data_IF_109565081003
#
_entry.id   IF_109565081003
#
_cell.length_a   1.000
_cell.length_b   1.000
_cell.length_c   1.000
_cell.angle_alpha   90.00
_cell.angle_beta   90.00
_cell.angle_gamma   90.00
#
_symmetry.space_group_name_H-M   'P 1'
#
loop_
_entity.id
_entity.type
_entity.pdbx_description
1 polymer ?
#
# COMPACT_ATOMS: atom_id res chain seq x y z
N UNK A 1 2.20 -33.99 5.54
CA UNK A 1 2.06 -33.09 4.82
C UNK A 1 2.86 -31.86 5.17
N UNK A 2 3.86 -31.36 4.20
CA UNK A 2 4.95 -30.26 4.86
C UNK A 2 3.97 -29.48 4.13
N UNK A 3 3.69 -28.36 5.17
CA UNK A 3 3.87 -26.54 4.65
C UNK A 3 4.74 -26.17 4.15
N UNK A 4 4.46 -26.09 2.71
CA UNK A 4 5.36 -24.95 2.61
C UNK A 4 5.45 -23.84 3.11
N UNK A 5 7.00 -23.85 4.04
CA UNK A 5 7.39 -22.77 4.80
C UNK A 5 8.06 -21.67 3.57
N UNK A 6 6.73 -20.89 3.22
CA UNK A 6 6.89 -19.72 2.69
C UNK A 6 7.28 -18.58 2.92
N UNK A 7 8.54 -18.32 2.89
CA UNK A 7 9.38 -17.06 3.32
C UNK A 7 8.77 -15.91 2.82
N UNK A 8 8.02 -14.76 3.76
CA UNK A 8 7.48 -13.82 3.30
C UNK A 8 8.72 -12.89 3.38
N UNK A 9 9.28 -12.33 2.28
CA UNK A 9 10.26 -11.37 2.46
C UNK A 9 9.42 -9.80 2.36
N UNK A 10 10.05 -9.07 3.69
CA UNK A 10 9.47 -7.65 4.16
C UNK A 10 11.15 -7.16 3.50
N UNK A 11 10.52 -5.74 3.11
CA UNK A 11 11.34 -4.69 2.69
C UNK A 11 12.16 -4.28 4.02
N UNK A 12 11.48 -4.32 5.23
CA UNK A 12 12.28 -3.82 6.17
C UNK A 12 11.25 -4.19 7.71
N UNK A 13 12.08 -4.90 8.46
CA UNK A 13 11.79 -5.37 10.00
C UNK A 13 12.63 -4.78 11.16
N UNK A 14 11.88 -3.43 11.84
CA UNK A 14 12.22 -2.87 12.77
C UNK A 14 12.41 -3.79 14.24
N UNK A 15 12.90 -4.20 15.25
CA UNK A 15 12.92 -5.20 16.05
C UNK A 15 13.34 -3.98 17.58
N UNK A 16 12.22 -3.76 18.29
CA UNK A 16 12.76 -2.98 19.43
C UNK A 16 12.30 -3.64 20.81
N UNK A 17 12.47 -2.92 21.87
CA UNK A 17 12.20 -3.45 23.36
C UNK A 17 10.62 -4.20 23.15
N UNK A 18 10.00 -3.28 22.88
CA UNK A 18 8.39 -3.05 23.41
C UNK A 18 7.64 -3.85 21.91
N UNK A 19 8.58 -4.37 20.69
CA UNK A 19 7.50 -5.20 19.93
C UNK A 19 8.40 -4.66 18.56
N UNK A 20 7.92 -5.37 17.82
CA UNK A 20 8.12 -5.48 16.41
C UNK A 20 7.12 -4.12 14.88
N UNK A 21 7.56 -3.93 14.43
CA UNK A 21 7.39 -3.36 12.93
C UNK A 21 7.74 -3.76 11.78
N UNK A 22 6.75 -4.00 10.56
CA UNK A 22 6.96 -4.87 9.44
C UNK A 22 6.57 -3.43 8.75
N UNK A 23 7.53 -3.06 8.09
CA UNK A 23 7.32 -1.77 6.94
C UNK A 23 7.65 -2.34 5.08
N UNK A 24 6.56 -2.38 4.79
CA UNK A 24 6.53 -2.28 3.37
C UNK A 24 6.84 -1.27 2.61
N UNK A 25 7.50 -0.69 1.56
CA UNK A 25 7.29 0.28 0.25
C UNK A 25 7.63 0.24 -0.98
N UNK A 26 6.85 1.27 -1.12
CA UNK A 26 6.43 1.12 -2.69
C UNK A 26 6.82 2.84 -3.67
N UNK A 27 8.17 2.34 -4.46
CA UNK A 27 7.94 3.82 -5.03
C UNK A 27 7.47 3.45 -6.50
N UNK A 28 7.08 4.28 -7.23
CA UNK A 28 6.04 4.24 -8.11
C UNK A 28 6.51 5.39 -8.62
N UNK A 29 7.13 5.65 -9.85
CA UNK A 29 7.30 6.75 -10.71
C UNK A 29 6.74 7.38 -11.95
N UNK A 30 6.27 8.20 -12.18
CA UNK A 30 5.97 8.88 -13.57
C UNK A 30 7.74 9.76 -13.56
N UNK A 31 7.45 9.50 -15.17
CA UNK A 31 8.72 10.50 -15.33
C UNK A 31 8.95 11.62 -14.83
N UNK A 32 10.41 11.83 -14.46
CA UNK A 32 11.33 13.08 -14.10
C UNK A 32 12.35 13.15 -14.47
N UNK A 33 12.77 14.39 -14.71
CA UNK A 33 14.42 14.46 -14.71
C UNK A 33 14.74 15.78 -14.21
N UNK A 34 15.72 16.17 -13.35
CA UNK A 34 16.39 17.18 -13.19
C UNK A 34 17.58 16.86 -11.98
N UNK A 35 17.82 18.00 -11.10
CA UNK A 35 18.73 17.78 -9.92
C UNK A 35 17.84 17.55 -8.86
N UNK A 36 18.45 16.98 -7.60
CA UNK A 36 17.49 17.05 -6.15
C UNK A 36 18.97 16.59 -5.12
N UNK A 37 18.67 16.93 -3.78
CA UNK A 37 19.21 16.58 -2.95
C UNK A 37 20.53 17.68 -2.14
N UNK A 38 21.04 17.37 -1.59
CA UNK A 38 22.10 18.01 -1.09
C UNK A 38 23.34 17.28 -0.54
N UNK A 39 24.89 17.02 -1.37
CA UNK A 39 25.12 18.29 -2.82
C UNK A 39 23.61 17.79 -3.61
N UNK A 40 23.67 18.68 -4.88
CA UNK A 40 22.67 18.35 -5.96
C UNK A 40 22.97 17.13 -6.72
N UNK A 41 22.63 16.03 -6.76
CA UNK A 41 22.60 15.06 -7.72
C UNK A 41 21.40 15.00 -8.89
N UNK A 42 22.49 14.67 -10.15
CA UNK A 42 21.02 14.58 -11.29
C UNK A 42 20.04 13.08 -11.76
N UNK A 43 18.73 13.45 -11.45
CA UNK A 43 18.01 11.99 -11.85
C UNK A 43 17.16 12.35 -13.07
N UNK A 44 17.10 10.79 -13.33
CA UNK A 44 16.21 10.28 -14.68
C UNK A 44 15.18 9.51 -14.38
N UNK A 45 14.18 9.77 -13.63
CA UNK A 45 13.66 8.65 -13.25
C UNK A 45 12.39 8.15 -14.55
N UNK A 46 12.41 6.99 -14.45
CA UNK A 46 11.63 6.06 -15.73
C UNK A 46 10.19 5.85 -15.13
N UNK A 47 8.90 5.88 -15.80
CA UNK A 47 7.85 5.89 -15.70
C UNK A 47 7.07 4.12 -15.49
N UNK A 48 7.19 4.06 -14.65
CA UNK A 48 6.27 2.96 -14.85
C UNK A 48 4.68 2.54 -15.58
N UNK A 49 3.87 3.56 -15.53
CA UNK A 49 2.63 3.80 -16.91
C UNK A 49 1.87 2.54 -15.99
N UNK A 50 1.98 2.29 -14.83
CA UNK A 50 0.75 1.09 -14.78
C UNK A 50 -0.23 1.49 -13.63
N UNK A 51 -0.90 2.49 -12.95
CA UNK A 51 -1.39 3.11 -11.81
C UNK A 51 -2.31 1.93 -11.12
N UNK A 52 -2.97 0.58 -12.33
CA UNK A 52 -4.08 0.02 -11.57
C UNK A 52 -3.07 -1.34 -11.04
N UNK A 53 -1.75 -1.53 -11.32
CA UNK A 53 -0.96 -2.49 -11.17
C UNK A 53 -0.25 -2.04 -9.79
N UNK A 54 -0.52 -0.83 -10.11
CA UNK A 54 0.34 -0.34 -8.62
C UNK A 54 -0.33 -0.45 -7.44
N UNK A 55 -1.54 0.34 -7.82
CA UNK A 55 -2.27 -0.42 -6.63
C UNK A 55 -2.94 -1.47 -5.96
N UNK A 56 -3.05 -2.47 -6.72
CA UNK A 56 -3.05 -4.01 -6.33
C UNK A 56 -1.87 -4.56 -5.71
N UNK A 57 -0.73 -3.91 -5.96
CA UNK A 57 0.16 -4.56 -5.29
C UNK A 57 0.54 -3.57 -4.14
N UNK A 58 -0.10 -2.61 -3.70
CA UNK A 58 0.08 -1.71 -2.20
C UNK A 58 -0.83 -2.23 -1.44
N UNK A 59 -2.28 -3.26 -2.19
CA UNK A 59 -3.33 -3.04 -1.40
C UNK A 59 -3.20 -4.55 -0.73
N UNK A 60 -2.28 -5.77 -1.69
CA UNK A 60 -1.35 -6.89 -1.68
C UNK A 60 -0.74 -6.65 -0.59
N UNK A 61 0.47 -5.52 -0.15
CA UNK A 61 1.19 -5.45 0.53
C UNK A 61 0.21 -4.98 2.09
N UNK A 62 -0.62 -4.16 2.58
CA UNK A 62 -1.63 -3.95 3.31
C UNK A 62 -1.91 -5.35 3.99
N UNK A 63 -2.16 -6.12 3.08
CA UNK A 63 -3.34 -7.32 3.49
C UNK A 63 -1.80 -8.08 4.05
N UNK A 64 -0.90 -8.19 3.53
CA UNK A 64 0.45 -8.88 3.73
C UNK A 64 1.34 -8.23 5.45
N UNK A 65 0.87 -7.34 5.83
CA UNK A 65 1.46 -6.47 6.66
C UNK A 65 0.08 -6.65 7.48
N UNK A 66 -1.36 -6.59 7.75
CA UNK A 66 -2.11 -7.46 8.79
C UNK A 66 -2.31 -8.62 9.09
N UNK A 67 -1.75 -9.93 7.86
CA UNK A 67 -0.61 -10.88 8.76
C UNK A 67 0.41 -11.36 9.32
N UNK A 68 0.90 -10.18 9.23
CA UNK A 68 1.89 -9.76 9.92
C UNK A 68 1.47 -9.55 11.59
N UNK A 69 0.83 -8.74 11.53
CA UNK A 69 0.52 -8.16 12.95
C UNK A 69 -0.90 -8.83 13.40
N UNK A 70 -0.81 -10.03 13.94
CA UNK A 70 -1.71 -10.77 14.02
C UNK A 70 -1.09 -11.13 15.91
N UNK A 71 -0.21 -10.36 16.14
CA UNK A 71 -0.04 -10.22 17.69
C UNK A 71 0.10 -9.02 18.34
N UNK A 72 0.21 -8.80 19.29
CA UNK A 72 -0.22 -7.80 20.21
C UNK A 72 1.06 -6.73 20.17
N UNK A 73 2.07 -7.17 20.03
CA UNK A 73 3.49 -6.65 20.10
C UNK A 73 4.01 -6.40 18.33
N UNK A 74 3.09 -6.50 17.43
CA UNK A 74 3.31 -6.04 16.16
C UNK A 74 2.34 -5.29 14.87
N UNK A 75 3.08 -4.48 14.88
CA UNK A 75 2.40 -3.53 13.93
C UNK A 75 2.82 -3.50 12.75
N UNK A 76 2.69 -2.50 11.66
CA UNK A 76 3.09 -2.68 10.20
C UNK A 76 2.56 -0.99 9.88
N UNK A 77 3.41 -0.42 8.49
CA UNK A 77 3.88 0.32 7.78
C UNK A 77 3.41 -0.07 6.29
N UNK A 78 2.47 0.13 5.91
CA UNK A 78 2.64 0.27 4.10
C UNK A 78 2.80 1.53 3.72
N UNK A 79 4.08 2.12 3.31
CA UNK A 79 4.62 3.25 2.66
C UNK A 79 4.89 3.50 0.71
N UNK A 80 4.11 4.34 0.32
CA UNK A 80 4.11 4.56 -0.77
C UNK A 80 4.52 5.87 -1.00
N UNK A 81 5.81 6.27 -1.71
CA UNK A 81 6.27 7.59 -2.12
C UNK A 81 5.99 7.98 -3.60
N UNK A 82 5.46 8.55 -4.52
CA UNK A 82 4.98 8.81 -5.53
C UNK A 82 5.23 10.28 -6.22
N UNK A 83 5.56 10.30 -7.69
CA UNK A 83 4.98 11.37 -8.37
C UNK A 83 3.83 11.13 -9.29
N UNK A 84 3.50 10.02 -9.31
CA UNK A 84 1.67 9.36 -10.26
C UNK A 84 0.93 9.81 -9.48
N UNK A 85 0.24 10.93 -10.00
CA UNK A 85 -0.92 11.61 -9.64
C UNK A 85 -1.95 10.92 -9.76
N UNK A 86 -1.98 10.34 -11.33
CA UNK A 86 -3.43 9.34 -10.96
C UNK A 86 -3.46 8.40 -9.83
N UNK A 87 -2.77 8.10 -8.83
CA UNK A 87 -2.83 7.34 -7.65
C UNK A 87 -3.45 8.26 -6.21
N UNK A 88 -3.01 9.75 -6.31
CA UNK A 88 -3.54 10.89 -4.89
C UNK A 88 -4.76 11.26 -5.85
N UNK A 89 -5.06 11.26 -6.87
CA UNK A 89 -6.42 12.14 -7.40
C UNK A 89 -7.56 10.96 -7.98
N UNK A 90 -8.63 11.69 -7.56
CA UNK A 90 -9.93 10.81 -7.78
C UNK A 90 -10.01 11.02 -9.43
N UNK A 91 -10.49 9.81 -9.97
CA UNK A 91 -10.96 9.83 -11.50
C UNK A 91 -12.03 11.00 -12.01
N UNK A 92 -11.93 11.41 -12.83
CA UNK A 92 -13.10 13.19 -13.18
C UNK A 92 -14.29 11.84 -13.75
N UNK A 93 -14.12 10.44 -14.31
CA UNK A 93 -14.75 10.19 -15.12
C UNK A 93 -15.27 8.75 -14.27
N UNK A 94 -16.32 8.16 -13.97
CA UNK A 94 -16.80 6.82 -13.15
C UNK A 94 -16.81 5.86 -14.64
N UNK A 95 -15.65 5.08 -14.82
CA UNK A 95 -15.41 4.59 -15.94
C UNK A 95 -15.09 3.21 -15.47
N UNK A 96 -15.78 2.11 -15.77
CA UNK A 96 -15.66 0.86 -15.12
C UNK A 96 -14.26 0.41 -15.20
N UNK A 97 -13.63 0.28 -14.75
CA UNK A 97 -11.92 -0.20 -14.85
C UNK A 97 -11.74 -1.29 -13.92
N UNK A 98 -10.55 -2.61 -13.95
CA UNK A 98 -10.65 -3.27 -13.19
C UNK A 98 -9.85 -3.01 -12.15
N UNK A 99 -9.54 -1.66 -11.56
CA UNK A 99 -9.07 -1.14 -10.33
C UNK A 99 -9.86 -0.62 -9.72
N UNK A 100 -11.11 0.03 -9.84
CA UNK A 100 -12.04 0.79 -9.50
C UNK A 100 -12.20 0.47 -7.97
N UNK A 101 -11.92 -0.97 -7.33
CA UNK A 101 -12.10 -0.71 -5.83
C UNK A 101 -10.66 -1.14 -5.12
N UNK A 102 -9.46 -0.65 -6.03
CA UNK A 102 -8.54 -0.77 -5.55
C UNK A 102 -7.86 1.27 -5.78
N UNK A 103 -8.63 1.94 -6.30
CA UNK A 103 -8.56 3.36 -5.91
C UNK A 103 -7.82 3.56 -4.53
N UNK A 104 -6.48 4.52 -4.80
CA UNK A 104 -6.19 5.16 -3.71
C UNK A 104 -6.03 6.70 -3.33
N UNK A 105 -6.68 6.87 -3.94
CA UNK A 105 -7.26 8.47 -3.96
C UNK A 105 -7.31 9.35 -2.61
N UNK A 106 -6.77 10.45 -2.33
CA UNK A 106 -6.85 11.04 -1.09
C UNK A 106 -8.54 11.38 -0.56
N UNK A 107 -8.79 11.00 0.78
CA UNK A 107 -10.33 10.88 1.42
C UNK A 107 -10.68 9.70 1.28
N UNK A 108 -10.34 8.57 0.40
CA UNK A 108 -10.93 7.06 0.01
C UNK A 108 -10.64 6.42 1.42
N UNK A 109 -11.79 5.90 2.15
CA UNK A 109 -11.58 4.81 2.88
C UNK A 109 -11.96 3.15 2.20
N UNK A 110 -10.63 2.40 2.69
CA UNK A 110 -10.15 1.26 2.33
C UNK A 110 -10.79 -0.01 3.32
N UNK A 111 -12.01 -0.59 3.27
CA UNK A 111 -12.31 -1.72 4.41
C UNK A 111 -12.88 -2.95 3.50
N UNK A 112 -12.56 -3.90 4.00
CA UNK A 112 -13.91 -5.62 3.81
C UNK A 112 -12.88 -6.10 1.91
N UNK A 113 -14.16 -6.56 1.53
CA UNK A 113 -13.90 -7.39 0.48
C UNK A 113 -13.55 -6.28 -0.92
N UNK A 114 -12.72 -6.03 -1.78
CA UNK A 114 -12.01 -5.24 -2.68
C UNK A 114 -11.89 -5.96 -3.81
N UNK A 115 -12.92 -6.17 -4.86
CA UNK A 115 -12.98 -7.06 -5.79
C UNK A 115 -12.33 -6.10 -7.17
N UNK A 116 -11.10 -7.32 -7.90
CA UNK A 116 -10.51 -6.70 -9.03
C UNK A 116 -11.31 -7.51 -10.39
N UNK A 117 -11.49 -6.18 -11.18
CA UNK A 117 -12.19 -6.78 -12.56
C UNK A 117 -13.30 -7.20 -12.11
N UNK A 118 -14.51 -6.73 -11.09
CA UNK A 118 -15.69 -6.80 -10.26
C UNK A 118 -15.18 -8.42 -10.34
N UNK A 119 -14.91 -8.73 -9.45
CA UNK A 119 -14.57 -10.14 -9.38
C UNK A 119 -14.41 -11.48 -10.44
N UNK A 120 -13.74 -10.78 -11.75
CA UNK A 120 -12.99 -11.94 -12.63
C UNK A 120 -12.09 -12.43 -11.90
N UNK A 121 -11.23 -12.21 -11.39
CA UNK A 121 -9.64 -12.92 -11.28
C UNK A 121 -9.87 -12.62 -9.40
N UNK A 122 -10.49 -14.18 -9.06
CA UNK A 122 -10.52 -14.25 -7.77
C UNK A 122 -9.04 -14.34 -6.87
N UNK A 123 -7.82 -14.23 -7.27
CA UNK A 123 -6.66 -14.53 -7.06
C UNK A 123 -6.35 -12.86 -7.08
N UNK A 124 -6.34 -12.16 -7.25
CA UNK A 124 -6.74 -10.32 -7.14
C UNK A 124 -7.57 -10.07 -5.90
N UNK A 125 -8.50 -10.81 -5.43
CA UNK A 125 -9.52 -9.68 -4.62
C UNK A 125 -8.74 -9.83 -2.81
N UNK A 126 -8.74 -9.09 -2.76
CA UNK A 126 -8.69 -8.67 -1.30
C UNK A 126 -9.25 -8.27 -0.04
N UNK A 127 -9.08 -9.32 0.89
CA UNK A 127 -10.19 -8.90 1.93
C UNK A 127 -9.01 -8.64 3.05
N UNK A 128 -9.84 -7.22 3.03
CA UNK A 128 -9.01 -6.28 4.12
C UNK A 128 -9.88 -6.55 5.67
N UNK A 129 -8.82 -6.69 6.72
CA UNK A 129 -9.50 -6.83 8.01
C UNK A 129 -9.95 -5.63 9.01
N UNK A 130 -8.57 -4.44 8.32
CA UNK A 130 -8.50 -2.87 9.12
C UNK A 130 -9.55 -2.38 7.78
N UNK A 131 -10.07 -1.27 8.48
CA UNK A 131 -10.18 -0.13 7.62
C UNK A 131 -9.57 1.52 7.42
N UNK A 132 -9.23 1.82 6.66
CA UNK A 132 -7.81 2.30 6.70
C UNK A 132 -8.51 3.78 5.57
N UNK A 133 -8.94 5.41 6.36
CA UNK A 133 -8.91 6.04 5.65
C UNK A 133 -7.69 6.85 5.37
N UNK A 134 -7.60 7.01 3.69
CA UNK A 134 -6.29 7.48 3.06
C UNK A 134 -6.23 8.93 2.70
N UNK A 135 -4.96 9.19 4.08
CA UNK A 135 -4.32 10.61 3.68
C UNK A 135 -2.81 10.79 3.16
N UNK A 136 -3.47 11.30 1.74
CA UNK A 136 -1.84 11.49 1.33
C UNK A 136 -1.40 12.91 1.69
N UNK A 137 -0.50 12.67 2.19
CA UNK A 137 0.37 14.38 2.33
C UNK A 137 1.36 14.59 1.22
N UNK A 138 1.88 16.13 1.08
CA UNK A 138 2.54 16.35 0.19
C UNK A 138 4.14 15.91 0.79
N UNK A 139 5.01 15.86 -0.23
CA UNK A 139 6.20 14.78 0.12
C UNK A 139 7.65 15.89 -0.22
N UNK A 140 7.19 16.06 -1.11
CA UNK A 140 8.44 17.18 -1.77
C UNK A 140 8.10 17.74 -3.08
N UNK A 141 8.58 18.80 -3.74
CA UNK A 141 7.67 19.82 -4.66
C UNK A 141 9.22 19.64 -5.53
N UNK A 142 9.22 19.71 -7.16
CA UNK A 142 10.65 19.58 -7.48
C UNK A 142 10.37 20.62 -8.88
N UNK A 143 11.19 20.85 -9.34
CA UNK A 143 10.64 21.90 -10.39
C UNK A 143 10.32 20.98 -11.86
N UNK A 144 9.76 21.47 -12.79
CA UNK A 144 9.33 20.69 -14.19
C UNK A 144 8.27 19.31 -13.90
N UNK A 145 7.50 19.30 -15.28
CA UNK A 145 6.22 18.58 -15.06
C UNK A 145 6.70 16.80 -14.35
N UNK A 146 5.22 16.64 -13.46
CA UNK A 146 5.57 15.77 -12.70
C UNK A 146 6.81 15.56 -11.38
N UNK A 147 7.23 17.06 -10.89
CA UNK A 147 7.91 17.19 -9.64
C UNK A 147 6.98 17.51 -8.54
N UNK A 148 5.86 17.16 -8.78
CA UNK A 148 4.77 17.04 -7.30
C UNK A 148 5.13 15.71 -6.88
N UNK A 149 5.65 15.54 -5.50
CA UNK A 149 5.72 14.20 -4.91
C UNK A 149 4.81 13.78 -3.74
N UNK A 150 4.18 13.05 -3.66
CA UNK A 150 3.02 12.91 -2.16
C UNK A 150 3.54 11.49 -1.69
N UNK A 151 3.46 11.41 -0.58
CA UNK A 151 2.70 10.12 0.46
C UNK A 151 2.33 9.89 1.13
N UNK A 152 1.61 8.50 1.10
CA UNK A 152 0.85 7.71 1.76
C UNK A 152 1.22 6.71 2.56
N UNK A 153 1.03 6.64 3.81
CA UNK A 153 1.66 5.80 5.17
C UNK A 153 0.25 5.60 5.68
N UNK A 154 0.17 3.91 5.28
CA UNK A 154 -1.16 2.65 5.66
C UNK A 154 -0.48 2.39 7.25
N UNK A 155 -1.08 2.87 8.62
CA UNK A 155 -0.52 1.91 9.49
C UNK A 155 -1.44 1.02 10.33
N UNK A 156 -1.15 -0.02 10.03
CA UNK A 156 -1.84 -1.41 10.47
C UNK A 156 -1.53 -1.28 12.49
N UNK A 157 -2.90 -1.79 12.86
CA UNK A 157 -2.68 -1.87 14.31
C UNK A 157 -2.52 -3.44 14.37
N UNK A 158 -2.01 -4.02 15.78
CA UNK A 158 -2.22 -4.86 16.25
C UNK A 158 -3.70 -5.75 16.01
N UNK A 159 -3.98 -7.13 15.31
CA UNK A 159 -5.44 -7.50 15.15
C UNK A 159 -5.14 -8.80 15.72
N UNK A 160 -4.60 -8.86 17.34
CA UNK A 160 -5.04 -10.42 17.23
C UNK A 160 -6.26 -11.15 17.17
N UNK A 161 -6.05 -12.62 16.48
CA UNK A 161 -7.16 -13.27 16.63
C UNK A 161 -8.27 -13.15 17.74
N UNK A 162 -9.65 -12.87 17.72
CA UNK A 162 -10.61 -12.97 18.68
C UNK A 162 -10.86 -14.74 19.11
N UNK A 163 -10.35 -15.11 20.16
CA UNK A 163 -10.20 -16.66 20.41
C UNK A 163 -11.56 -16.97 19.95
N UNK A 164 -12.18 -17.79 19.67
CA UNK A 164 -12.78 -18.85 18.76
C UNK A 164 -14.16 -18.65 19.98
N UNK A 165 -15.19 -18.77 20.10
CA UNK A 165 -15.63 -18.75 21.27
C UNK A 165 -16.27 -20.57 21.06
N UNK A 166 -15.48 -21.47 22.21
CA UNK A 166 -16.43 -23.01 22.37
C UNK A 166 -16.98 -23.39 21.73
N UNK A 167 -17.25 -24.03 21.14
CA UNK A 167 -18.43 -24.75 20.06
C UNK A 167 -19.30 -25.40 21.63
N UNK A 168 -20.17 -24.99 21.95
CA UNK A 168 -20.92 -25.25 22.86
C UNK A 168 -21.70 -27.06 21.71
N UNK A 169 -21.43 -27.84 22.74
CA UNK A 169 -22.14 -29.38 22.18
C UNK A 169 -22.97 -29.69 22.55
#
# INVERSE_FOLDING_TARGET
MRGSDTSEYLDLLCLGPVGRTAIEFKYVTRQWSGTAGTPPEEYALRGHNAPDVARKDFLRDIGRLERFCNREDQNGLALLITNEAALWRPRQRNMPTRDKEFRIHHGRELSGTLLWASGSFPDNTRELRGAYMLAWRPYTQLEGPSGEFRCLAVFITPNPAQPQPPHEA
#
